data_IF_932836273407
#
_entry.id   IF_932836273407
#
_cell.length_a   1.000
_cell.length_b   1.000
_cell.length_c   1.000
_cell.angle_alpha   90.00
_cell.angle_beta   90.00
_cell.angle_gamma   90.00
#
_symmetry.space_group_name_H-M   'P 1'
#
loop_
_entity.id
_entity.type
_entity.pdbx_description
1 polymer ?
#
# COMPACT_ATOMS: atom_id res chain seq x y z
N UNK A 1 3.99 -27.96 -12.13
CA UNK A 1 3.13 -27.09 -12.46
C UNK A 1 3.63 -25.41 -11.00
N UNK A 2 3.92 -24.92 -11.96
CA UNK A 2 4.30 -23.14 -10.59
C UNK A 2 2.76 -23.16 -9.86
N UNK A 3 3.15 -22.74 -8.56
CA UNK A 3 1.98 -21.78 -7.44
C UNK A 3 1.36 -20.97 -8.22
N UNK A 4 0.45 -20.44 -9.20
CA UNK A 4 -0.31 -19.03 -9.12
C UNK A 4 -0.51 -18.26 -7.88
N UNK A 5 0.54 -17.41 -7.77
CA UNK A 5 0.65 -16.55 -6.75
C UNK A 5 -0.38 -15.46 -6.45
N UNK A 6 -1.32 -15.24 -5.34
CA UNK A 6 -2.81 -14.26 -5.09
C UNK A 6 -1.55 -13.07 -4.26
N UNK A 7 -1.54 -11.80 -5.37
CA UNK A 7 -0.69 -10.29 -4.76
C UNK A 7 -1.97 -9.47 -4.23
N UNK A 8 -2.02 -9.53 -2.83
CA UNK A 8 -3.09 -9.19 -1.76
C UNK A 8 -2.28 -7.55 -1.27
N UNK A 9 -2.90 -6.84 -1.80
CA UNK A 9 -2.57 -5.39 -1.34
C UNK A 9 -3.42 -4.94 -0.43
N UNK A 10 -3.08 -4.31 0.65
CA UNK A 10 -3.90 -3.70 1.81
C UNK A 10 -3.43 -1.75 1.45
N UNK A 11 -4.24 -1.20 0.99
CA UNK A 11 -3.78 0.37 0.93
C UNK A 11 -4.62 1.19 1.33
N UNK A 12 -3.81 2.40 1.69
CA UNK A 12 -5.28 3.56 2.59
C UNK A 12 -4.01 4.42 2.80
N UNK A 13 -4.40 5.47 3.66
CA UNK A 13 -3.89 6.84 4.25
C UNK A 13 -3.18 6.05 5.01
N UNK A 14 -2.28 7.53 5.78
CA UNK A 14 -1.85 7.05 7.35
C UNK A 14 -3.20 7.05 7.87
N UNK A 15 -2.82 6.45 9.20
CA UNK A 15 -3.94 5.92 9.84
C UNK A 15 -4.91 4.97 9.91
N UNK A 16 -5.42 4.16 8.93
CA UNK A 16 -5.65 3.87 8.44
C UNK A 16 -6.18 1.56 9.18
N UNK A 17 -5.12 1.72 9.91
CA UNK A 17 -4.98 0.27 10.28
C UNK A 17 -4.61 -0.50 9.00
N UNK A 18 -4.16 -0.25 8.27
CA UNK A 18 -3.52 -1.07 7.25
C UNK A 18 -2.72 -2.31 7.66
N UNK A 19 -1.73 -1.76 8.69
CA UNK A 19 -0.66 -2.76 8.81
C UNK A 19 -1.08 -3.83 9.27
N UNK A 20 -1.95 -3.55 11.10
CA UNK A 20 -2.24 -4.31 11.55
C UNK A 20 -3.44 -5.29 11.45
N UNK A 21 -4.23 -4.91 10.06
CA UNK A 21 -5.19 -5.42 9.09
C UNK A 21 -4.47 -6.54 8.05
N UNK A 22 -3.33 -6.04 7.53
CA UNK A 22 -2.42 -6.62 6.78
C UNK A 22 -2.04 -8.51 7.68
N UNK A 23 -0.83 -7.86 8.88
CA UNK A 23 -0.74 -9.02 9.85
C UNK A 23 -2.15 -9.92 10.52
N UNK A 24 -3.33 -9.72 10.31
CA UNK A 24 -4.27 -10.18 10.81
C UNK A 24 -4.74 -11.11 9.75
N UNK A 25 -4.51 -10.74 7.98
CA UNK A 25 -4.85 -11.00 7.21
C UNK A 25 -3.99 -12.59 7.26
N UNK A 26 -2.57 -12.02 7.46
CA UNK A 26 -1.41 -12.99 7.00
C UNK A 26 -1.66 -14.41 8.27
N UNK A 27 -2.13 -13.84 9.45
CA UNK A 27 -2.13 -15.08 10.47
C UNK A 27 -3.29 -15.46 9.98
N UNK A 28 -4.55 -14.89 9.90
CA UNK A 28 -5.40 -16.05 9.88
C UNK A 28 -5.07 -17.12 8.18
N UNK A 29 -5.18 -16.88 7.33
CA UNK A 29 -4.46 -17.70 6.58
C UNK A 29 -3.33 -18.74 6.71
N UNK A 30 -2.18 -18.14 7.74
CA UNK A 30 -1.68 -19.33 8.48
C UNK A 30 -2.21 -19.88 9.50
N UNK A 31 -3.44 -19.77 9.77
CA UNK A 31 -4.06 -20.66 11.23
C UNK A 31 -4.89 -21.50 9.91
N UNK A 32 -5.35 -21.33 8.79
CA UNK A 32 -5.80 -22.54 8.34
C UNK A 32 -5.01 -23.14 7.21
N UNK A 33 -4.01 -22.98 7.54
CA UNK A 33 -2.74 -24.15 7.07
C UNK A 33 -2.02 -23.31 5.26
N UNK A 34 -2.41 -22.29 4.96
CA UNK A 34 -2.46 -21.58 3.45
C UNK A 34 -0.81 -21.19 3.41
N UNK A 35 -0.84 -21.50 2.17
CA UNK A 35 0.66 -20.58 1.75
C UNK A 35 1.24 -19.70 1.28
N UNK A 36 0.78 -18.49 2.68
CA UNK A 36 1.12 -17.52 2.91
C UNK A 36 2.22 -17.14 3.31
N UNK A 37 2.75 -15.33 2.74
CA UNK A 37 3.97 -14.26 3.10
C UNK A 37 3.11 -13.28 3.39
N UNK A 38 3.67 -12.23 4.52
CA UNK A 38 3.60 -11.18 4.89
C UNK A 38 4.81 -10.23 4.55
N UNK A 39 4.22 -9.43 3.77
CA UNK A 39 5.14 -8.23 3.07
C UNK A 39 5.40 -6.86 4.00
N UNK A 40 6.17 -6.62 4.54
CA UNK A 40 6.18 -5.20 5.44
C UNK A 40 5.91 -4.08 4.37
N UNK A 41 6.12 -2.97 4.53
CA UNK A 41 6.29 -1.82 3.94
C UNK A 41 7.44 -1.30 3.65
N UNK A 42 7.80 -1.22 2.11
CA UNK A 42 9.48 -0.70 2.42
C UNK A 42 9.60 0.35 3.09
N UNK A 43 8.67 1.38 2.77
CA UNK A 43 8.82 2.74 3.78
C UNK A 43 9.66 3.05 4.96
N UNK A 44 9.31 1.98 5.82
CA UNK A 44 9.72 1.85 7.10
C UNK A 44 11.34 1.54 7.14
N UNK A 45 11.49 0.88 6.32
CA UNK A 45 13.15 0.30 6.34
C UNK A 45 13.41 1.22 6.01
N UNK A 46 13.22 2.01 4.94
CA UNK A 46 14.00 3.56 4.46
C UNK A 46 14.13 4.12 5.15
N UNK A 47 13.03 4.79 5.98
CA UNK A 47 13.06 5.36 7.35
C UNK A 47 14.06 5.21 8.11
N UNK A 48 14.23 4.10 8.53
CA UNK A 48 14.91 3.67 9.63
C UNK A 48 16.41 3.74 9.54
N UNK A 49 16.49 3.56 7.93
CA UNK A 49 17.80 3.77 7.36
C UNK A 49 18.84 4.77 6.98
N UNK A 50 17.82 5.20 6.20
CA UNK A 50 18.10 6.93 5.95
C UNK A 50 17.25 8.44 6.35
N UNK A 51 16.33 8.26 6.96
CA UNK A 51 15.13 8.88 7.76
C UNK A 51 14.51 9.59 6.58
N UNK A 52 13.79 10.38 7.04
CA UNK A 52 12.30 10.69 6.41
C UNK A 52 12.31 11.02 4.90
N UNK A 53 11.76 10.54 3.66
CA UNK A 53 11.96 10.57 2.77
C UNK A 53 12.08 12.15 2.20
N UNK A 54 12.96 12.64 1.55
CA UNK A 54 13.00 14.29 1.46
C UNK A 54 13.10 14.40 -0.11
N UNK A 55 13.02 13.67 -1.26
CA UNK A 55 13.45 13.94 -2.39
C UNK A 55 12.28 13.04 -3.21
N UNK A 56 12.31 13.41 -4.49
CA UNK A 56 11.50 12.47 -5.21
C UNK A 56 12.05 11.05 -5.77
N UNK A 57 13.30 11.27 -5.72
CA UNK A 57 14.03 9.63 -5.94
C UNK A 57 13.79 9.19 -4.79
N UNK A 58 13.91 9.38 -3.34
CA UNK A 58 13.46 8.86 -2.33
C UNK A 58 12.27 7.77 -2.37
N UNK A 59 11.15 8.28 -2.75
CA UNK A 59 10.27 7.39 -3.39
C UNK A 59 10.20 6.44 -4.37
N UNK A 60 11.48 6.48 -5.20
CA UNK A 60 11.41 5.65 -6.49
C UNK A 60 12.40 5.03 -5.72
N UNK A 61 13.21 4.94 -4.97
CA UNK A 61 14.04 3.75 -4.35
C UNK A 61 13.09 3.21 -3.14
N UNK A 62 12.04 3.39 -2.49
CA UNK A 62 10.93 3.06 -1.57
C UNK A 62 10.10 2.20 -2.83
N UNK A 63 9.60 2.54 -3.87
CA UNK A 63 8.67 1.86 -5.00
C UNK A 63 9.87 0.57 -5.48
N UNK A 64 10.46 0.98 -5.58
CA UNK A 64 11.83 -0.32 -6.60
C UNK A 64 12.02 -1.51 -5.25
N UNK A 65 12.18 -1.26 -4.30
CA UNK A 65 12.23 -2.00 -2.72
C UNK A 65 10.90 -2.74 -2.62
N UNK A 66 9.75 -2.18 -2.18
CA UNK A 66 8.68 -2.63 -2.66
C UNK A 66 8.06 -3.44 -3.47
N UNK A 67 8.40 -3.44 -4.53
CA UNK A 67 8.22 -3.91 -5.58
C UNK A 67 9.03 -5.34 -5.75
N UNK A 68 10.15 -5.29 -5.34
CA UNK A 68 11.37 -6.38 -5.39
C UNK A 68 11.19 -7.33 -4.04
N UNK A 69 10.42 -6.96 -3.14
CA UNK A 69 9.87 -7.64 -2.06
C UNK A 69 8.22 -8.39 -2.43
N UNK A 70 7.61 -7.81 -3.08
CA UNK A 70 6.38 -8.69 -3.78
C UNK A 70 6.92 -9.61 -4.64
N UNK A 71 7.37 -9.25 -5.44
CA UNK A 71 7.97 -10.21 -6.37
C UNK A 71 8.99 -11.52 -6.07
N UNK A 72 9.77 -11.11 -5.21
CA UNK A 72 10.59 -12.16 -4.19
C UNK A 72 10.12 -13.18 -4.14
N UNK A 73 8.44 -13.72 -3.71
CA UNK A 73 7.87 -14.67 -2.93
C UNK A 73 6.84 -15.34 -4.30
N UNK A 74 6.99 -14.47 -5.56
CA UNK A 74 6.26 -15.08 -6.67
C UNK A 74 6.62 -16.12 -7.10
N UNK A 75 5.33 -16.96 -7.65
CA UNK A 75 5.38 -18.51 -7.92
C UNK A 75 6.50 -19.71 -6.65
N UNK A 76 6.51 -19.00 -5.39
CA UNK A 76 6.71 -19.79 -4.19
C UNK A 76 5.52 -19.82 -3.17
N UNK A 77 4.99 -18.82 -3.29
CA UNK A 77 3.80 -18.72 -1.94
C UNK A 77 2.04 -18.39 -3.25
N UNK A 78 1.71 -19.05 -2.75
CA UNK A 78 0.08 -18.81 -2.96
C UNK A 78 -0.57 -17.34 -2.69
N UNK A 79 -0.38 -16.93 -1.44
CA UNK A 79 -1.01 -16.03 -1.02
C UNK A 79 0.38 -15.14 -0.27
N UNK A 80 0.48 -13.90 -0.82
CA UNK A 80 1.53 -12.65 -0.95
C UNK A 80 0.54 -11.41 -0.43
N UNK A 81 0.69 -11.00 1.33
CA UNK A 81 -0.26 -10.42 2.03
C UNK A 81 0.62 -9.10 1.57
N UNK A 82 0.56 -8.10 1.28
CA UNK A 82 1.62 -6.56 1.28
C UNK A 82 0.60 -5.52 2.04
N UNK A 83 1.42 -5.41 3.02
CA UNK A 83 1.48 -3.77 3.99
C UNK A 83 1.57 -2.81 3.18
N UNK A 84 0.69 -2.04 2.12
CA UNK A 84 1.25 -1.23 1.60
C UNK A 84 1.57 -1.77 -0.03
N UNK A 85 1.58 -0.54 -1.10
CA UNK A 85 1.94 -0.75 -2.16
C UNK A 85 2.38 -0.03 -2.47
N UNK A 86 2.94 -0.07 -3.84
CA UNK A 86 4.02 0.77 -4.59
C UNK A 86 3.41 1.75 -5.15
N UNK A 87 1.85 2.01 -5.01
CA UNK A 87 0.91 2.77 -5.52
C UNK A 87 1.10 4.09 -4.72
N UNK A 88 1.07 3.91 -3.72
CA UNK A 88 1.27 5.07 -2.09
C UNK A 88 2.44 5.85 -2.23
N UNK A 89 3.95 5.03 -2.95
CA UNK A 89 4.41 5.94 -3.16
C UNK A 89 4.59 7.65 -3.85
N UNK A 90 3.41 7.29 -5.24
CA UNK A 90 3.18 8.41 -5.94
C UNK A 90 2.17 9.53 -5.31
N UNK A 91 1.33 9.35 -3.86
CA UNK A 91 0.00 9.92 -3.18
C UNK A 91 1.20 10.46 -2.48
N UNK A 92 2.21 9.55 -1.56
CA UNK A 92 3.22 10.06 -0.74
C UNK A 92 4.28 11.52 -1.44
N UNK A 93 4.72 11.21 -2.43
CA UNK A 93 5.47 12.01 -3.37
C UNK A 93 4.60 13.18 -3.47
N UNK A 94 3.63 13.60 -4.26
CA UNK A 94 2.52 14.70 -4.04
C UNK A 94 2.14 15.63 -3.21
N UNK A 95 2.39 14.81 -1.75
CA UNK A 95 2.02 15.06 -0.90
C UNK A 95 2.98 15.97 0.05
N UNK A 96 4.35 15.62 0.12
CA UNK A 96 4.84 16.40 1.23
C UNK A 96 5.86 17.19 0.20
N UNK A 97 6.01 17.42 -0.93
CA UNK A 97 7.47 17.59 -1.22
C UNK A 97 6.54 19.23 -2.11
N UNK A 98 7.14 20.05 -1.41
CA UNK A 98 6.67 21.43 -1.37
C UNK A 98 6.62 22.02 -3.16
N UNK A 99 5.83 22.73 -3.48
CA UNK A 99 5.91 23.69 -4.71
C UNK A 99 6.35 25.00 -4.81
N UNK A 100 7.25 25.39 -5.92
CA UNK A 100 7.06 24.75 -7.51
C UNK A 100 8.05 23.54 -7.43
N UNK A 101 7.81 22.15 -8.04
CA UNK A 101 8.60 21.13 -8.37
C UNK A 101 9.34 21.84 -9.55
N UNK A 102 10.35 21.30 -9.68
CA UNK A 102 11.67 21.08 -10.72
C UNK A 102 11.26 20.28 -11.84
N UNK A 103 11.44 20.70 -13.25
CA UNK A 103 11.44 19.85 -14.35
C UNK A 103 11.83 18.41 -13.66
N UNK A 104 12.95 18.43 -13.27
CA UNK A 104 13.50 17.08 -12.91
C UNK A 104 12.30 16.23 -11.82
N UNK A 105 12.01 17.08 -10.87
CA UNK A 105 10.89 16.00 -10.47
C UNK A 105 10.03 15.83 -10.71
N UNK A 106 9.61 16.68 -12.34
CA UNK A 106 8.15 16.34 -12.84
C UNK A 106 8.60 14.78 -13.54
N UNK A 107 9.80 14.90 -14.39
CA UNK A 107 9.93 13.81 -14.92
C UNK A 107 9.96 12.27 -13.69
N UNK A 108 10.82 12.48 -12.78
CA UNK A 108 10.74 11.32 -11.71
C UNK A 108 9.10 10.92 -11.71
N UNK A 109 8.29 11.99 -11.44
CA UNK A 109 7.20 11.56 -10.80
C UNK A 109 6.13 11.10 -12.17
N UNK A 110 6.47 11.61 -13.12
CA UNK A 110 5.79 10.85 -14.32
C UNK A 110 6.77 9.49 -15.06
N UNK A 111 7.75 9.07 -14.72
CA UNK A 111 8.14 8.14 -14.66
C UNK A 111 7.76 7.03 -13.32
N UNK A 112 7.57 6.93 -12.12
CA UNK A 112 6.79 6.60 -11.06
C UNK A 112 5.63 6.03 -11.42
N UNK A 113 4.59 7.28 -11.80
CA UNK A 113 3.48 7.13 -12.66
C UNK A 113 3.39 6.04 -13.28
N UNK A 114 4.06 6.17 -14.36
CA UNK A 114 4.11 4.51 -15.59
C UNK A 114 4.61 3.43 -14.98
N UNK A 115 5.50 3.35 -14.25
CA UNK A 115 6.23 2.30 -13.73
C UNK A 115 4.68 1.63 -12.73
N UNK A 116 4.04 2.61 -11.60
CA UNK A 116 2.86 2.17 -11.17
C UNK A 116 2.26 1.27 -12.20
N UNK A 117 1.43 1.72 -13.18
CA UNK A 117 0.45 1.78 -14.26
C UNK A 117 0.94 0.06 -14.71
N UNK A 118 2.30 -0.22 -14.98
CA UNK A 118 2.50 -1.37 -15.97
C UNK A 118 2.58 -2.63 -14.59
N UNK A 119 2.62 -1.88 -13.41
CA UNK A 119 2.81 -3.17 -12.37
C UNK A 119 1.30 -3.59 -11.56
N UNK A 120 0.45 -2.81 -11.68
CA UNK A 120 -1.14 -2.64 -11.48
C UNK A 120 -1.78 -4.27 -11.70
N UNK A 121 -1.42 -4.59 -13.01
CA UNK A 121 -2.04 -5.96 -13.11
C UNK A 121 -1.68 -6.94 -12.69
N UNK A 122 -0.48 -7.02 -11.81
CA UNK A 122 0.10 -7.76 -10.78
C UNK A 122 -0.85 -8.20 -9.60
N UNK A 123 -1.19 -7.15 -9.17
CA UNK A 123 -2.07 -7.60 -7.87
C UNK A 123 -3.29 -8.00 -8.27
N UNK A 124 -4.10 -9.31 -7.54
CA UNK A 124 -4.93 -10.13 -7.88
C UNK A 124 -6.01 -9.36 -7.24
N UNK A 125 -5.99 -8.50 -5.80
CA UNK A 125 -6.61 -7.89 -4.90
C UNK A 125 -5.97 -6.75 -4.68
N UNK A 126 -6.76 -5.47 -4.96
CA UNK A 126 -6.50 -4.32 -3.62
C UNK A 126 -7.48 -3.70 -3.24
N UNK A 127 -7.52 -3.89 -1.65
CA UNK A 127 -8.35 -3.39 -0.49
C UNK A 127 -8.02 -1.84 -0.14
N UNK A 128 -8.67 -1.64 -0.39
CA UNK A 128 -8.75 0.07 0.55
C UNK A 128 -9.31 0.38 1.56
N UNK A 129 -8.83 0.95 2.42
CA UNK A 129 -9.21 0.89 3.93
C UNK A 129 -9.10 1.88 4.04
N UNK A 130 -10.13 3.07 4.81
CA UNK A 130 -10.21 4.50 5.57
C UNK A 130 -9.36 4.50 6.19
N UNK A 131 -8.99 5.70 6.30
CA UNK A 131 -8.07 6.48 7.75
C UNK A 131 -8.97 6.50 9.20
N UNK A 132 -8.35 6.32 10.19
CA UNK A 132 -9.33 6.26 11.65
C UNK A 132 -8.94 7.41 12.14
N UNK A 133 -9.43 8.44 11.95
CA UNK A 133 -9.44 9.77 12.41
C UNK A 133 -9.13 10.29 13.78
N UNK A 134 -9.83 8.75 14.60
CA UNK A 134 -9.75 9.04 16.21
C UNK A 134 -8.78 9.00 16.93
N UNK A 135 -7.82 8.03 16.05
CA UNK A 135 -6.48 7.72 16.90
C UNK A 135 -5.11 8.22 16.19
N UNK A 136 -5.44 9.50 16.10
CA UNK A 136 -4.11 10.25 15.25
C UNK A 136 -3.19 11.03 15.86
N UNK A 137 -3.39 10.62 17.23
CA UNK A 137 -2.41 11.33 18.50
C UNK A 137 -1.52 10.27 19.44
N UNK A 138 -1.01 9.04 18.22
CA UNK A 138 0.11 8.40 18.99
C UNK A 138 1.57 8.70 19.25
N UNK A 139 1.62 10.04 18.54
CA UNK A 139 3.12 10.56 18.93
C UNK A 139 4.25 9.95 17.41
N UNK A 140 4.00 9.11 16.73
CA UNK A 140 4.83 8.56 15.56
C UNK A 140 4.55 8.68 14.42
N UNK A 141 3.19 9.68 14.07
CA UNK A 141 2.96 10.26 12.82
C UNK A 141 3.89 11.44 12.66
N UNK A 142 4.10 11.63 11.55
CA UNK A 142 4.60 13.31 10.87
C UNK A 142 3.14 13.81 10.00
N UNK A 143 2.03 13.17 9.79
CA UNK A 143 0.71 13.63 9.27
C UNK A 143 -0.38 14.47 10.21
N UNK A 144 -0.68 15.32 10.16
CA UNK A 144 -1.58 15.78 10.50
C UNK A 144 -2.92 15.10 9.86
N UNK A 145 -4.29 15.66 10.49
CA UNK A 145 -5.35 15.05 10.32
C UNK A 145 -6.58 15.76 8.98
N UNK A 146 -5.34 16.98 8.49
CA UNK A 146 -5.92 17.68 7.14
C UNK A 146 -4.75 16.87 6.20
N UNK A 147 -3.64 16.67 6.36
CA UNK A 147 -2.89 15.78 5.77
C UNK A 147 -3.04 14.23 5.45
N UNK A 148 -3.75 13.92 6.39
CA UNK A 148 -4.25 12.21 5.81
C UNK A 148 -5.28 12.03 5.42
N UNK A 149 -6.70 13.15 5.21
CA UNK A 149 -7.98 13.51 4.86
C UNK A 149 -7.38 13.84 3.02
N UNK A 150 -6.39 14.43 2.78
CA UNK A 150 -5.71 14.94 1.39
C UNK A 150 -5.40 13.73 0.99
N UNK A 151 -4.40 12.70 1.33
CA UNK A 151 -3.38 12.02 0.74
C UNK A 151 -4.91 11.19 0.67
N UNK A 152 -5.59 10.85 1.10
CA UNK A 152 -6.95 9.66 1.34
C UNK A 152 -8.16 9.98 -0.16
N UNK A 153 -8.07 11.30 -0.13
CA UNK A 153 -9.23 11.94 -1.04
C UNK A 153 -8.30 11.68 -2.46
N UNK A 154 -6.90 11.93 -2.28
CA UNK A 154 -6.23 11.54 -3.49
C UNK A 154 -5.92 10.01 -4.01
N UNK A 155 -5.80 9.27 -2.72
CA UNK A 155 -5.76 7.62 -3.41
C UNK A 155 -7.10 7.20 -3.73
N UNK A 156 -8.35 7.51 -2.94
CA UNK A 156 -9.95 7.34 -3.73
C UNK A 156 -9.66 7.87 -5.66
N UNK A 157 -9.57 9.50 -5.46
CA UNK A 157 -9.42 9.82 -6.68
C UNK A 157 -8.75 9.62 -7.82
N UNK A 158 -7.68 8.67 -7.54
CA UNK A 158 -6.49 8.05 -8.19
C UNK A 158 -7.16 6.66 -9.42
N UNK A 159 -7.64 5.81 -7.41
CA UNK A 159 -8.17 4.71 -8.11
C UNK A 159 -9.15 4.84 -9.17
N UNK A 160 -9.89 5.81 -8.85
CA UNK A 160 -11.28 6.00 -9.70
C UNK A 160 -10.98 6.56 -11.36
N UNK A 161 -9.77 7.19 -11.14
CA UNK A 161 -9.49 7.87 -12.36
C UNK A 161 -8.61 7.22 -12.98
N UNK A 162 -7.84 6.28 -12.71
CA UNK A 162 -7.41 5.19 -13.44
C UNK A 162 -7.97 3.75 -13.79
N UNK A 163 -9.08 3.75 -13.34
CA UNK A 163 -10.09 2.64 -13.25
C UNK A 163 -9.34 1.54 -13.03
N UNK A 164 -9.02 1.41 -11.37
CA UNK A 164 -7.94 0.63 -11.04
C UNK A 164 -8.93 -0.74 -10.27
N UNK A 165 -9.14 -1.70 -10.52
CA UNK A 165 -9.71 -2.36 -9.63
C UNK A 165 -9.42 -2.44 -8.15
N UNK A 166 -10.21 -2.21 -7.13
CA UNK A 166 -10.08 -2.13 -6.19
C UNK A 166 -11.47 -2.78 -5.32
N UNK A 167 -11.26 -2.86 -3.94
CA UNK A 167 -12.32 -3.49 -2.76
C UNK A 167 -12.28 -2.25 -1.37
N UNK A 168 -13.32 -1.58 -1.49
CA UNK A 168 -13.22 -0.81 -0.04
C UNK A 168 -14.15 -0.98 0.40
N UNK A 169 -13.20 -1.48 1.85
CA UNK A 169 -13.63 -1.61 2.93
C UNK A 169 -14.60 -0.42 3.71
N UNK A 170 -14.64 0.53 3.27
CA UNK A 170 -15.57 1.56 3.84
C UNK A 170 -17.06 1.56 4.79
N UNK A 171 -17.67 0.57 4.32
CA UNK A 171 -18.93 -0.04 5.20
C UNK A 171 -18.91 -1.55 5.46
N UNK A 172 -17.15 -1.78 5.71
CA UNK A 172 -17.23 -2.61 6.29
C UNK A 172 -16.88 -2.75 8.28
N UNK A 173 -17.44 -3.00 8.92
CA UNK A 173 -16.90 -2.86 10.18
C UNK A 173 -15.64 -3.48 10.58
N UNK A 174 -14.77 -2.56 11.10
CA UNK A 174 -13.44 -2.91 11.72
C UNK A 174 -12.86 -4.03 11.73
N UNK A 175 -13.79 -4.70 13.24
CA UNK A 175 -13.77 -6.24 13.28
C UNK A 175 -14.11 -7.39 12.54
N UNK A 176 -14.99 -7.40 11.51
CA UNK A 176 -15.00 -7.81 10.13
C UNK A 176 -13.86 -7.84 9.12
N UNK A 177 -13.36 -6.77 8.45
CA UNK A 177 -12.97 -6.71 7.11
C UNK A 177 -11.54 -7.72 7.18
N UNK A 178 -10.39 -8.74 8.02
CA UNK A 178 -9.76 -9.84 8.44
C UNK A 178 -10.97 -10.38 7.59
N UNK A 179 -12.00 -11.23 7.91
CA UNK A 179 -12.79 -12.34 7.82
C UNK A 179 -13.24 -12.17 6.51
N UNK A 180 -13.72 -10.35 6.25
CA UNK A 180 -14.03 -10.38 4.37
C UNK A 180 -12.98 -10.43 3.28
N UNK A 181 -12.49 -10.34 3.80
CA UNK A 181 -10.76 -10.34 2.89
C UNK A 181 -10.19 -11.54 2.69
N UNK A 182 -10.66 -12.76 3.84
CA UNK A 182 -10.28 -14.22 3.85
C UNK A 182 -11.08 -15.14 3.07
N UNK A 183 -12.74 -14.01 3.25
CA UNK A 183 -13.86 -15.07 2.40
C UNK A 183 -13.83 -14.47 1.12
N UNK A 184 -13.41 -13.34 0.54
CA UNK A 184 -12.81 -12.75 -0.83
C UNK A 184 -11.66 -13.20 -1.75
N UNK A 185 -10.89 -13.58 -0.87
CA UNK A 185 -9.20 -14.22 -1.43
C UNK A 185 -9.55 -15.49 -1.91
N UNK A 186 -10.31 -16.38 -0.87
CA UNK A 186 -10.35 -17.95 -0.91
C UNK A 186 -11.64 -18.52 -1.71
N UNK A 187 -11.92 -17.26 -2.49
CA UNK A 187 -13.17 -18.10 -3.60
C UNK A 187 -12.54 -17.89 -4.92
#
# INVERSE_FOLDING_TARGET
>A
MGIKSKLITIMGAPASGKSTLATSVHTELKKMGENSVFISEAATDFIAEYGTPNTPVDQIVIFYKQLNRERMFMDSKEYIVCDSSGILNYFYFRGFFKEPLSNKDIAVINHLQKEILKTINQWSYIFYVPPMLENVEDGIRYQDKEQILKIDRWIKSYLELENIPHIDLTNIPLDKRSEYIIKTILK
#
